data_IF_184343145739
#
_entry.id   IF_184343145739
#
_cell.length_a   1.000
_cell.length_b   1.000
_cell.length_c   1.000
_cell.angle_alpha   90.00
_cell.angle_beta   90.00
_cell.angle_gamma   90.00
#
_symmetry.space_group_name_H-M   'P 1'
#
loop_
_entity.id
_entity.type
_entity.pdbx_description
1 polymer ?
#
# COMPACT_ATOMS: atom_id res chain seq x y z
N UNK A 1 16.53 19.62 -2.74
CA UNK A 1 15.33 18.62 -3.33
C UNK A 1 14.04 19.93 -4.01
N UNK A 2 14.00 19.32 -5.30
CA UNK A 2 12.56 19.37 -6.26
C UNK A 2 11.98 18.90 -6.03
N UNK A 3 10.38 19.59 -5.87
CA UNK A 3 8.91 18.57 -6.00
C UNK A 3 8.23 19.22 -6.82
N UNK A 4 7.74 18.67 -7.75
CA UNK A 4 6.99 19.16 -8.47
C UNK A 4 5.71 18.19 -8.94
N UNK A 5 4.27 18.62 -8.93
CA UNK A 5 3.22 17.92 -8.83
C UNK A 5 2.08 18.92 -9.90
N UNK A 6 1.82 17.87 -10.67
CA UNK A 6 0.84 18.40 -11.54
C UNK A 6 -0.54 17.60 -11.09
N UNK A 7 -1.74 18.02 -10.41
CA UNK A 7 -3.15 17.76 -10.77
C UNK A 7 -4.09 17.54 -11.87
N UNK A 8 -4.61 16.68 -12.07
CA UNK A 8 -5.15 16.84 -13.17
C UNK A 8 -4.32 16.72 -14.23
N UNK A 9 -3.63 16.09 -14.58
CA UNK A 9 -2.89 16.04 -16.00
C UNK A 9 -3.67 16.20 -17.03
N UNK A 10 -3.65 17.16 -18.03
CA UNK A 10 -4.34 17.08 -19.54
C UNK A 10 -6.42 17.05 -18.97
N UNK A 11 -6.36 16.95 -18.21
CA UNK A 11 -8.01 16.72 -18.02
C UNK A 11 -8.68 15.69 -17.70
N UNK A 12 -7.47 14.52 -17.55
CA UNK A 12 -7.54 13.14 -17.62
C UNK A 12 -7.79 12.80 -16.25
N UNK A 13 -7.83 13.55 -15.20
CA UNK A 13 -8.05 13.47 -13.34
C UNK A 13 -6.57 12.14 -13.12
N UNK A 14 -5.77 12.03 -13.72
CA UNK A 14 -4.71 11.94 -13.27
C UNK A 14 -3.74 12.87 -12.44
N UNK A 15 -3.19 12.38 -11.69
CA UNK A 15 -2.00 13.20 -10.80
C UNK A 15 -0.96 12.75 -11.21
N UNK A 16 0.30 13.42 -11.96
CA UNK A 16 1.61 13.21 -12.00
C UNK A 16 2.19 13.96 -10.80
N UNK A 17 3.37 12.93 -10.06
CA UNK A 17 4.30 13.41 -9.27
C UNK A 17 6.07 13.22 -9.86
N UNK A 18 6.49 14.39 -9.22
CA UNK A 18 8.45 14.05 -9.88
C UNK A 18 8.84 14.78 -8.41
N UNK A 19 9.65 13.82 -7.64
CA UNK A 19 10.25 14.02 -7.34
C UNK A 19 11.79 14.09 -7.59
N UNK A 20 13.07 15.38 -7.32
CA UNK A 20 14.28 15.15 -7.70
C UNK A 20 15.10 15.64 -6.64
N UNK A 21 16.49 15.33 -5.98
CA UNK A 21 16.97 15.56 -4.91
C UNK A 21 18.87 15.02 -4.85
N UNK A 22 19.72 15.78 -4.43
CA UNK A 22 20.96 15.43 -4.40
C UNK A 22 21.50 15.89 -3.07
N UNK A 23 21.81 15.25 -2.30
CA UNK A 23 22.84 15.61 -1.05
C UNK A 23 24.03 14.77 -0.70
N UNK A 24 25.00 15.47 -0.10
CA UNK A 24 26.10 14.68 0.52
C UNK A 24 26.03 13.72 0.27
N UNK A 25 24.78 12.84 0.81
CA UNK A 25 24.26 11.46 1.26
C UNK A 25 23.71 10.63 0.81
N UNK A 26 23.12 11.40 0.16
CA UNK A 26 21.65 11.25 -0.87
C UNK A 26 21.23 11.27 -2.02
N UNK A 27 21.05 10.61 -2.72
CA UNK A 27 20.22 11.18 -4.00
C UNK A 27 18.87 10.26 -4.35
N UNK A 28 17.82 11.34 -4.49
CA UNK A 28 16.61 10.88 -4.89
C UNK A 28 16.04 10.84 -5.90
N UNK A 29 15.41 10.38 -6.88
CA UNK A 29 14.50 10.48 -8.27
C UNK A 29 13.36 9.88 -7.62
N UNK A 30 12.10 10.02 -8.24
CA UNK A 30 10.88 9.24 -8.27
C UNK A 30 10.20 10.21 -9.17
N UNK A 31 9.31 9.31 -9.58
CA UNK A 31 8.44 9.76 -10.95
C UNK A 31 7.35 8.99 -10.55
N UNK A 32 6.27 9.24 -10.81
CA UNK A 32 4.50 8.36 -10.35
C UNK A 32 3.33 9.20 -11.01
N UNK A 33 2.59 8.32 -11.19
CA UNK A 33 1.08 8.73 -12.08
C UNK A 33 0.33 7.95 -11.12
N UNK A 34 -0.89 8.58 -10.82
CA UNK A 34 -2.07 7.89 -10.27
C UNK A 34 -3.41 8.47 -10.51
N UNK A 35 -4.18 7.75 -10.70
CA UNK A 35 -5.54 7.80 -10.47
C UNK A 35 -6.37 7.44 -9.71
N UNK A 36 -7.28 7.82 -8.73
CA UNK A 36 -7.71 7.38 -7.89
C UNK A 36 -9.02 6.84 -8.55
N UNK A 37 -10.03 6.41 -7.29
CA UNK A 37 -11.65 6.26 -7.90
C UNK A 37 -12.13 7.79 -7.44
N UNK A 38 -13.06 8.01 -8.55
CA UNK A 38 -13.68 9.38 -8.40
C UNK A 38 -15.26 9.12 -8.31
N UNK A 39 -15.55 7.75 -8.49
CA UNK A 39 -17.15 7.10 -8.47
C UNK A 39 -17.30 5.82 -8.17
N UNK A 40 -18.27 5.10 -6.98
CA UNK A 40 -18.64 4.03 -6.85
C UNK A 40 -18.79 2.71 -7.86
N UNK A 41 -18.75 3.15 -9.42
CA UNK A 41 -18.49 2.23 -10.22
C UNK A 41 -17.35 2.99 -11.23
N UNK A 42 -16.19 2.81 -10.98
CA UNK A 42 -14.63 3.44 -11.61
C UNK A 42 -13.25 2.47 -11.28
N UNK A 43 -12.55 3.04 -12.06
CA UNK A 43 -11.15 2.38 -12.25
C UNK A 43 -10.09 2.56 -11.53
N UNK A 44 -9.05 2.55 -10.76
CA UNK A 44 -8.21 3.17 -9.84
C UNK A 44 -6.80 2.57 -10.76
N UNK A 45 -6.25 3.25 -10.88
CA UNK A 45 -4.59 3.07 -11.15
C UNK A 45 -3.60 3.57 -11.25
N UNK A 46 -2.42 3.28 -10.40
CA UNK A 46 -1.29 3.80 -10.67
C UNK A 46 0.05 3.00 -10.87
N UNK A 47 0.95 4.36 -11.35
CA UNK A 47 2.58 3.70 -11.32
C UNK A 47 3.23 4.64 -11.07
N UNK A 48 4.73 3.90 -10.02
CA UNK A 48 6.10 5.13 -9.55
C UNK A 48 7.28 4.24 -10.05
N UNK A 49 8.12 4.66 -10.10
CA UNK A 49 9.30 4.75 -10.21
C UNK A 49 10.26 5.43 -9.51
N UNK A 50 11.52 4.74 -8.50
CA UNK A 50 11.93 5.64 -7.64
C UNK A 50 12.99 4.99 -7.93
N UNK A 51 14.39 5.92 -7.88
CA UNK A 51 15.79 5.31 -7.82
C UNK A 51 16.45 6.26 -6.74
N UNK A 52 16.72 5.65 -5.63
CA UNK A 52 17.60 6.24 -4.20
C UNK A 52 18.76 5.47 -4.04
N UNK A 53 19.83 6.73 -3.72
CA UNK A 53 20.67 6.30 -3.20
C UNK A 53 21.53 7.08 -1.98
N UNK A 54 21.69 6.32 -1.08
CA UNK A 54 21.86 6.61 0.37
C UNK A 54 22.83 6.05 0.83
N UNK A 55 23.60 6.79 2.15
CA UNK A 55 24.22 5.99 2.88
C UNK A 55 23.64 5.72 3.73
N UNK A 56 23.79 4.47 3.90
CA UNK A 56 23.05 3.91 5.37
C UNK A 56 24.20 3.39 6.81
N UNK A 57 23.79 3.20 7.93
CA UNK A 57 24.94 3.01 8.54
C UNK A 57 23.97 1.47 8.70
N UNK A 58 25.32 0.36 8.92
CA UNK A 58 25.20 -1.00 9.29
C UNK A 58 25.48 -1.54 10.78
N UNK A 59 24.28 -1.52 11.23
CA UNK A 59 24.53 -1.82 12.73
C UNK A 59 25.78 -3.31 12.78
N UNK A 60 25.69 -4.33 11.60
CA UNK A 60 26.43 -5.96 11.88
C UNK A 60 27.62 -4.84 11.46
N UNK A 61 28.35 -4.02 10.95
CA UNK A 61 29.67 -3.81 10.56
C UNK A 61 30.39 -2.67 11.17
N UNK A 62 29.34 -1.66 11.89
CA UNK A 62 29.70 -0.67 12.30
C UNK A 62 30.09 0.50 11.39
N UNK A 63 29.43 0.40 10.34
CA UNK A 63 30.04 1.14 9.36
C UNK A 63 28.59 1.64 8.40
N UNK A 64 29.66 2.95 7.25
CA UNK A 64 27.92 3.40 6.56
C UNK A 64 28.92 3.13 4.96
N UNK A 65 27.64 2.38 4.84
CA UNK A 65 27.90 1.69 3.38
C UNK A 65 26.62 2.47 2.37
N UNK A 66 26.87 2.50 1.14
CA UNK A 66 26.22 3.20 0.00
C UNK A 66 25.36 2.12 -0.34
N UNK A 67 23.81 2.24 -0.47
CA UNK A 67 23.09 1.09 -1.41
C UNK A 67 22.25 2.21 -2.01
N UNK A 68 22.17 1.81 -3.22
CA UNK A 68 21.28 1.48 -3.91
C UNK A 68 19.98 1.02 -4.46
N UNK A 69 18.85 1.96 -4.10
CA UNK A 69 17.60 1.34 -4.35
C UNK A 69 16.79 1.65 -5.67
N UNK A 70 16.00 0.64 -6.12
CA UNK A 70 15.50 0.67 -7.65
C UNK A 70 14.51 0.18 -6.59
N UNK A 71 13.34 0.83 -6.67
CA UNK A 71 11.70 0.59 -6.69
C UNK A 71 10.85 0.79 -7.50
N UNK A 72 10.02 0.01 -8.43
CA UNK A 72 8.96 -0.06 -9.45
C UNK A 72 7.99 -0.53 -8.95
N UNK A 73 7.03 0.08 -8.77
CA UNK A 73 5.18 0.10 -8.59
C UNK A 73 4.20 0.49 -9.40
N UNK A 74 3.64 -0.81 -9.52
CA UNK A 74 2.44 -0.85 -10.62
C UNK A 74 1.15 -1.40 -9.82
N UNK A 75 -0.18 -0.64 -9.76
CA UNK A 75 -1.22 -0.79 -8.91
C UNK A 75 -2.34 -0.44 -9.81
N UNK A 76 -3.67 -1.47 -9.77
CA UNK A 76 -4.99 -0.98 -10.37
C UNK A 76 -6.21 -1.66 -9.72
N UNK A 77 -7.23 -1.16 -9.77
CA UNK A 77 -8.30 -1.54 -9.18
C UNK A 77 -9.66 -1.70 -10.36
N UNK A 78 -10.71 -2.12 -9.85
CA UNK A 78 -12.41 -1.51 -10.38
C UNK A 78 -13.15 -2.15 -9.55
N UNK A 79 -13.70 -1.04 -9.61
CA UNK A 79 -15.11 -1.14 -7.63
C UNK A 79 -16.34 -0.90 -9.31
N UNK A 80 -17.13 -1.43 -8.83
CA UNK A 80 -18.86 -2.06 -9.43
C UNK A 80 -19.39 -1.72 -8.22
N UNK A 81 -20.23 -0.53 -8.42
CA UNK A 81 -21.75 -0.54 -7.25
C UNK A 81 -22.87 -1.77 -7.84
N UNK A 82 -23.68 -1.95 -6.38
CA UNK A 82 -24.63 -3.26 -6.79
C UNK A 82 -25.65 -1.98 -5.87
N UNK A 83 -26.60 -1.49 -6.58
CA UNK A 83 -27.26 -0.84 -6.22
C UNK A 83 -28.46 -1.39 -5.62
N UNK A 84 -28.75 -2.90 -5.55
CA UNK A 84 -29.70 -3.79 -4.62
C UNK A 84 -29.18 -4.21 -3.53
N UNK A 85 -27.99 -3.99 -2.72
CA UNK A 85 -27.55 -4.32 -2.00
C UNK A 85 -26.95 -3.26 -1.12
N UNK A 86 -26.62 -1.97 -2.46
CA UNK A 86 -26.34 -1.15 -1.38
C UNK A 86 -25.13 -0.63 -1.33
N UNK A 87 -24.12 -1.73 -1.95
CA UNK A 87 -22.85 -1.85 -1.48
C UNK A 87 -22.09 -1.85 -2.80
N UNK A 88 -20.54 -1.66 -2.78
CA UNK A 88 -19.61 -1.88 -3.73
C UNK A 88 -18.69 -3.34 -3.88
N UNK A 89 -18.44 -4.03 -4.84
CA UNK A 89 -17.54 -5.27 -5.11
C UNK A 89 -16.18 -4.16 -6.05
N UNK A 90 -15.12 -4.82 -5.55
CA UNK A 90 -14.36 -4.41 -6.38
C UNK A 90 -12.96 -5.83 -6.04
N UNK A 91 -12.59 -5.66 -7.42
CA UNK A 91 -10.84 -6.28 -7.70
C UNK A 91 -9.77 -4.93 -8.15
N UNK A 92 -8.74 -5.82 -6.31
CA UNK A 92 -7.57 -4.55 -7.12
C UNK A 92 -6.09 -5.61 -7.72
N UNK A 93 -5.19 -4.79 -8.13
CA UNK A 93 -3.84 -5.88 -8.36
C UNK A 93 -2.50 -4.93 -7.88
N UNK A 94 -1.84 -5.34 -7.57
CA UNK A 94 -0.24 -4.88 -7.13
C UNK A 94 0.63 -5.09 -7.54
N UNK A 95 1.33 -4.50 -8.19
CA UNK A 95 2.95 -5.42 -8.53
C UNK A 95 4.41 -4.68 -7.93
N UNK A 96 4.87 -4.43 -7.25
CA UNK A 96 6.42 -3.88 -7.14
C UNK A 96 7.36 -4.83 -7.02
N UNK A 97 8.45 -4.20 -7.88
CA UNK A 97 9.89 -4.71 -7.80
C UNK A 97 10.67 -3.81 -7.77
N UNK A 98 11.17 -4.64 -6.51
CA UNK A 98 12.95 -3.98 -5.60
C UNK A 98 14.20 -4.53 -5.98
N UNK A 99 14.96 -3.70 -6.64
CA UNK A 99 16.43 -3.97 -7.27
C UNK A 99 17.25 -2.94 -5.81
N UNK A 100 18.21 -3.80 -5.32
CA UNK A 100 19.39 -3.32 -4.44
C UNK A 100 20.60 -3.53 -5.19
N UNK A 101 20.59 -2.68 -6.32
CA UNK A 101 21.74 -2.77 -7.30
C UNK A 101 23.19 -2.15 -7.05
N UNK A 102 23.10 -1.33 -5.56
CA UNK A 102 24.52 -1.40 -4.93
C UNK A 102 24.21 -1.71 -3.44
N UNK A 103 24.63 -2.77 -2.62
CA UNK A 103 24.46 -2.90 -1.34
C UNK A 103 25.31 -3.96 -0.23
N UNK A 104 25.47 -4.04 0.67
CA UNK A 104 26.96 -4.78 1.20
C UNK A 104 26.21 -5.95 1.06
N UNK A 105 27.15 -7.37 1.45
CA UNK A 105 26.72 -8.43 1.66
C UNK A 105 25.01 -8.81 2.31
N UNK A 106 24.32 -9.27 1.28
CA UNK A 106 23.23 -10.47 2.11
C UNK A 106 23.30 -11.80 2.06
N UNK A 107 22.69 -12.43 3.10
CA UNK A 107 22.50 -13.96 3.28
C UNK A 107 21.19 -14.06 3.74
N UNK A 108 20.24 -15.23 3.55
CA UNK A 108 19.02 -15.52 4.14
C UNK A 108 18.54 -14.79 5.31
N UNK A 109 19.47 -15.02 5.90
CA UNK A 109 19.26 -14.44 7.48
C UNK A 109 19.79 -13.14 8.07
N UNK A 110 20.83 -12.48 6.95
CA UNK A 110 21.83 -10.95 7.11
C UNK A 110 20.79 -10.50 5.94
N UNK A 111 20.48 -8.98 6.78
CA UNK A 111 20.31 -7.88 6.02
C UNK A 111 18.79 -7.91 5.32
N UNK A 112 17.76 -8.52 5.18
CA UNK A 112 16.51 -9.04 4.96
C UNK A 112 15.84 -7.72 4.19
N UNK A 113 16.21 -6.52 4.75
CA UNK A 113 15.52 -5.25 4.14
C UNK A 113 16.29 -4.97 3.03
N UNK A 114 17.74 -5.30 2.58
CA UNK A 114 18.23 -5.55 1.48
C UNK A 114 18.20 -6.58 0.71
N UNK A 115 17.33 -7.27 0.51
CA UNK A 115 17.28 -8.67 -0.25
C UNK A 115 16.72 -7.84 -1.41
N UNK A 116 16.14 -8.15 -2.66
CA UNK A 116 15.55 -7.80 -4.29
C UNK A 116 14.39 -8.69 -4.08
N UNK A 117 13.00 -8.45 -4.47
CA UNK A 117 11.85 -9.20 -4.32
C UNK A 117 11.38 -8.42 -5.04
N UNK A 118 10.93 -9.23 -5.68
CA UNK A 118 9.08 -9.28 -6.68
C UNK A 118 8.03 -9.77 -5.79
N UNK A 119 7.03 -8.54 -5.67
CA UNK A 119 5.57 -9.19 -5.45
C UNK A 119 4.69 -8.96 -6.38
N UNK A 120 3.59 -9.73 -6.60
CA UNK A 120 2.90 -9.84 -7.26
C UNK A 120 1.23 -9.90 -5.98
N UNK A 121 0.80 -8.83 -5.68
CA UNK A 121 -0.85 -9.40 -4.86
C UNK A 121 -2.26 -9.12 -5.66
N UNK A 122 -3.35 -9.66 -5.62
CA UNK A 122 -4.34 -9.45 -6.09
C UNK A 122 -5.74 -9.46 -4.60
N UNK A 123 -6.45 -8.66 -4.80
CA UNK A 123 -7.08 -8.29 -3.87
C UNK A 123 -8.81 -8.63 -4.12
N UNK A 124 -9.71 -8.71 -3.53
CA UNK A 124 -11.17 -9.08 -4.20
C UNK A 124 -11.69 -8.48 -2.69
N UNK A 125 -12.83 -7.77 -3.18
CA UNK A 125 -13.36 -6.80 -1.30
C UNK A 125 -15.09 -6.50 -2.03
N UNK A 126 -15.54 -6.13 -0.47
CA UNK A 126 -16.98 -5.79 -0.65
C UNK A 126 -16.43 -4.55 0.29
N UNK A 127 -17.37 -3.45 0.28
CA UNK A 127 -17.52 -2.64 0.89
C UNK A 127 -19.15 -1.46 0.70
N UNK A 128 -19.46 -1.13 1.73
CA UNK A 128 -20.62 -0.17 2.03
C UNK A 128 -20.36 1.20 2.76
N UNK A 129 -20.73 1.88 2.34
CA UNK A 129 -19.95 3.66 3.06
C UNK A 129 -21.02 4.31 3.06
N UNK A 130 -21.50 5.05 4.06
CA UNK A 130 -22.73 6.20 4.31
C UNK A 130 -21.85 6.82 5.43
N UNK A 131 -21.95 7.98 4.95
CA UNK A 131 -21.88 9.41 5.87
C UNK A 131 -22.98 9.74 6.50
N UNK A 132 -22.99 9.88 7.94
CA UNK A 132 -23.74 10.45 9.08
C UNK A 132 -22.92 11.61 9.24
N UNK A 133 -23.95 12.75 9.25
CA UNK A 133 -23.39 14.27 9.86
C UNK A 133 -24.00 13.94 11.12
N UNK A 134 -22.95 14.24 11.85
CA UNK A 134 -22.66 14.53 13.81
C UNK A 134 -22.34 15.86 13.65
N UNK A 135 -22.68 16.54 14.78
CA UNK A 135 -22.65 18.14 15.41
C UNK A 135 -21.67 17.94 16.55
N UNK A 136 -20.77 18.48 16.48
CA UNK A 136 -20.15 18.76 18.09
C UNK A 136 -19.30 17.35 18.83
N UNK A 137 -18.68 16.49 17.41
CA UNK A 137 -18.15 15.03 18.45
C UNK A 137 -16.70 15.44 18.37
N UNK A 138 -16.02 16.54 17.46
CA UNK A 138 -14.41 16.62 17.27
C UNK A 138 -14.51 18.13 17.53
N UNK A 139 -14.87 18.71 17.40
CA UNK A 139 -14.89 20.50 17.19
C UNK A 139 -16.64 20.93 17.60
N UNK A 140 -16.53 21.81 18.50
CA UNK A 140 -17.69 22.95 18.45
C UNK A 140 -17.89 23.70 17.61
N UNK A 141 -19.10 23.54 17.19
CA UNK A 141 -19.81 24.50 16.07
C UNK A 141 -19.01 23.52 14.63
N UNK A 142 -18.50 22.77 14.75
CA UNK A 142 -18.47 22.13 13.18
C UNK A 142 -19.08 21.16 12.79
N UNK A 143 -19.25 21.03 11.55
CA UNK A 143 -20.42 19.49 11.15
C UNK A 143 -19.23 18.70 10.84
N UNK A 144 -19.39 17.51 11.58
CA UNK A 144 -18.49 16.15 10.71
C UNK A 144 -19.57 15.64 10.25
N UNK A 145 -18.76 14.62 9.31
CA UNK A 145 -19.24 13.20 8.56
C UNK A 145 -18.54 12.33 8.95
N UNK A 146 -19.21 11.16 9.78
CA UNK A 146 -19.10 10.16 10.17
C UNK A 146 -18.93 9.07 9.13
N UNK A 147 -18.30 7.87 8.87
CA UNK A 147 -18.44 7.07 8.05
C UNK A 147 -19.03 5.75 8.48
N UNK A 148 -19.97 5.39 8.36
CA UNK A 148 -20.63 3.78 8.28
C UNK A 148 -20.90 3.13 7.55
N UNK A 149 -20.70 1.79 8.16
CA UNK A 149 -20.64 1.21 7.04
C UNK A 149 -19.74 -0.61 7.43
N UNK A 150 -19.40 -0.88 6.56
CA UNK A 150 -18.32 -2.09 6.92
C UNK A 150 -17.40 -1.89 5.46
N UNK A 151 -16.30 -2.78 5.76
CA UNK A 151 -15.34 -3.31 4.19
C UNK A 151 -14.83 -4.67 4.68
N UNK A 152 -15.11 -5.57 3.61
CA UNK A 152 -14.06 -6.76 3.76
C UNK A 152 -14.02 -7.20 2.78
N UNK A 153 -12.00 -7.52 2.64
CA UNK A 153 -10.96 -7.79 2.00
C UNK A 153 -10.24 -9.21 1.63
N UNK A 154 -10.25 -9.80 0.85
CA UNK A 154 -9.64 -10.84 1.11
C UNK A 154 -8.34 -10.64 -0.30
N UNK A 155 -6.97 -10.74 0.21
CA UNK A 155 -5.38 -10.29 -0.67
C UNK A 155 -5.21 -11.89 -0.73
N UNK A 156 -4.76 -12.07 -1.67
CA UNK A 156 -3.67 -13.01 -2.34
C UNK A 156 -2.63 -12.52 -2.99
N UNK A 157 -1.39 -13.31 -2.76
CA UNK A 157 -0.39 -13.26 -3.76
C UNK A 157 1.16 -13.84 -3.79
N UNK A 158 1.72 -13.86 -4.26
CA UNK A 158 3.23 -14.30 -4.47
C UNK A 158 4.39 -13.34 -4.55
N UNK A 159 5.11 -14.03 -3.48
CA UNK A 159 6.74 -12.73 -3.49
C UNK A 159 7.43 -14.05 -4.05
N UNK A 160 8.38 -13.58 -5.48
CA UNK A 160 9.56 -13.93 -5.43
C UNK A 160 10.87 -13.12 -4.82
N UNK A 161 11.38 -13.79 -4.23
CA UNK A 161 12.62 -13.26 -3.65
C UNK A 161 13.78 -13.64 -3.84
N UNK A 162 14.72 -13.29 -3.44
CA UNK A 162 16.18 -13.85 -3.80
C UNK A 162 17.02 -15.17 -3.46
N UNK A 163 16.26 -15.02 -2.39
CA UNK A 163 16.75 -16.53 -1.38
C UNK A 163 15.31 -17.28 -0.84
N UNK A 164 13.96 -17.14 -0.83
CA UNK A 164 13.00 -17.68 -0.18
C UNK A 164 11.99 -17.00 -1.46
N UNK A 165 10.66 -18.21 -1.89
CA UNK A 165 9.59 -17.72 -2.41
C UNK A 165 8.76 -17.62 -1.60
N UNK A 166 7.52 -17.36 -1.49
CA UNK A 166 6.49 -17.15 -0.94
C UNK A 166 5.04 -16.55 -1.28
N UNK A 167 4.29 -17.74 -0.54
CA UNK A 167 2.69 -17.00 -1.10
C UNK A 167 1.96 -16.21 0.54
N UNK A 168 1.31 -14.99 -0.12
CA UNK A 168 0.76 -14.43 0.97
C UNK A 168 -0.67 -14.64 0.15
N UNK A 169 -1.65 -14.61 1.52
CA UNK A 169 -2.81 -14.65 2.18
C UNK A 169 -2.96 -13.94 3.28
N UNK A 170 -4.02 -13.01 2.55
CA UNK A 170 -4.57 -12.15 3.72
C UNK A 170 -5.91 -11.58 3.93
N UNK A 171 -6.32 -11.22 5.18
CA UNK A 171 -8.23 -11.08 5.19
C UNK A 171 -7.78 -9.77 6.25
N UNK A 172 -8.69 -8.77 5.99
CA UNK A 172 -8.75 -7.45 6.41
C UNK A 172 -10.87 -7.42 6.19
N UNK A 173 -11.16 -7.00 7.54
CA UNK A 173 -12.36 -6.25 7.67
C UNK A 173 -12.80 -5.35 8.72
N UNK A 174 -13.41 -4.53 8.38
CA UNK A 174 -13.83 -3.17 9.27
C UNK A 174 -15.19 -2.87 9.38
N UNK A 175 -15.62 -2.26 10.34
CA UNK A 175 -16.94 -2.10 10.37
C UNK A 175 -17.11 -0.49 11.47
N UNK A 176 -17.86 0.32 11.06
CA UNK A 176 -18.14 1.56 11.52
C UNK A 176 -19.55 1.83 11.63
N UNK A 177 -20.61 2.34 12.96
CA UNK A 177 -21.37 2.84 13.13
C UNK A 177 -22.01 3.34 14.28
N UNK A 178 -23.04 4.13 14.42
CA UNK A 178 -23.91 4.19 15.61
C UNK A 178 -24.72 3.52 16.41
N UNK A 179 -24.55 3.18 17.65
CA UNK A 179 -25.32 2.62 18.58
C UNK A 179 -25.42 3.34 19.53
N UNK A 180 -26.51 2.75 20.10
CA UNK A 180 -27.11 3.43 21.78
C UNK A 180 -26.42 4.50 22.40
N UNK A 181 -24.98 3.57 22.55
CA UNK A 181 -23.64 4.38 23.45
C UNK A 181 -22.90 5.12 22.50
N UNK A 182 -23.05 5.43 21.29
CA UNK A 182 -22.54 6.12 20.69
C UNK A 182 -22.26 5.92 19.18
N UNK A 183 -20.77 6.21 18.54
CA UNK A 183 -20.31 6.22 17.30
C UNK A 183 -19.08 4.78 17.82
N UNK A 184 -19.16 3.91 17.28
CA UNK A 184 -18.28 2.65 17.38
C UNK A 184 -17.86 2.31 16.23
N UNK A 185 -16.15 2.23 16.08
CA UNK A 185 -15.87 1.69 14.52
C UNK A 185 -14.70 0.39 15.48
N UNK A 186 -14.40 -0.70 14.21
CA UNK A 186 -13.63 -2.14 14.84
C UNK A 186 -13.80 -2.44 13.82
N UNK A 187 -12.10 -3.26 14.00
CA UNK A 187 -12.44 -3.71 12.91
C UNK A 187 -10.56 -4.76 12.83
N UNK A 188 -10.33 -5.90 11.93
CA UNK A 188 -9.21 -7.00 12.09
C UNK A 188 -8.48 -6.96 11.12
N UNK A 189 -7.15 -6.96 10.87
CA UNK A 189 -6.32 -7.64 9.68
C UNK A 189 -5.90 -8.93 10.23
N UNK A 190 -5.95 -9.69 9.16
CA UNK A 190 -5.01 -10.86 9.61
C UNK A 190 -4.24 -11.10 8.04
N UNK A 191 -2.94 -11.90 8.40
CA UNK A 191 -2.47 -11.61 7.31
C UNK A 191 -1.01 -12.96 7.47
N UNK A 192 -0.91 -13.50 6.53
CA UNK A 192 0.64 -14.54 6.51
C UNK A 192 1.03 -14.94 5.54
N UNK A 193 2.39 -14.95 5.56
CA UNK A 193 3.56 -15.34 4.22
C UNK A 193 3.77 -16.96 4.72
N UNK A 194 3.64 -17.50 3.90
CA UNK A 194 3.74 -19.48 3.66
C UNK A 194 4.98 -19.59 3.09
N UNK A 195 5.61 -19.98 3.06
CA UNK A 195 6.97 -20.61 2.29
C UNK A 195 6.31 -21.73 1.66
N UNK A 196 6.87 -21.56 0.04
CA UNK A 196 6.83 -23.04 -0.57
C UNK A 196 7.29 -23.90 -0.73
N UNK A 197 8.22 -23.72 -0.08
CA UNK A 197 9.54 -25.20 -0.23
C UNK A 197 9.26 -25.56 1.36
N UNK A 198 9.19 -25.32 2.23
CA UNK A 198 9.53 -25.55 3.49
C UNK A 198 7.51 -26.03 4.15
N UNK A 199 6.68 -25.82 3.27
CA UNK A 199 5.37 -25.64 3.96
C UNK A 199 5.13 -24.96 4.83
N UNK A 200 6.02 -24.03 5.59
CA UNK A 200 5.92 -23.64 7.10
C UNK A 200 5.35 -21.88 6.80
N UNK A 201 4.31 -21.62 7.90
CA UNK A 201 3.91 -20.12 8.21
C UNK A 201 5.25 -19.25 9.02
N UNK A 202 5.22 -18.59 7.88
CA UNK A 202 6.55 -17.96 8.34
C UNK A 202 6.29 -16.44 9.00
N UNK A 203 5.71 -15.96 8.84
CA UNK A 203 5.15 -14.67 9.52
C UNK A 203 3.50 -14.53 9.43
N UNK A 204 3.11 -13.98 10.39
CA UNK A 204 1.40 -13.60 10.99
C UNK A 204 1.61 -12.18 11.28
N UNK A 205 0.66 -11.48 10.81
CA UNK A 205 0.67 -9.88 11.72
C UNK A 205 -1.05 -10.10 11.69
N UNK A 206 -1.35 -9.68 12.86
CA UNK A 206 -2.63 -9.55 13.81
C UNK A 206 -2.64 -8.19 14.08
N UNK A 207 -3.48 -7.26 13.51
CA UNK A 207 -3.85 -6.24 13.97
C UNK A 207 -5.46 -5.53 13.94
#
# INVERSE_FOLDING_TARGET
MVEYQIPNLLGTFYTADLTAGRDFYSSTFEVSMRREFLRPTDYELGISYSNNKAKRYMIATDTSQLVKLRNFDAWGGYSHYLPSLRSSIYVTGHYNFRDNSLRPEVRPDFNPALHNQEVFLMGAGFYRERFYTANMMYGFGTREYLATGYKAEVVSGYSWGEFEDNMYLGLTYQTGGFRSIGYIMGGFTLGSYINLESGMWRRSAVD
#
